data_IF_346531770717
#
_entry.id   IF_346531770717
#
_cell.length_a   1.000
_cell.length_b   1.000
_cell.length_c   1.000
_cell.angle_alpha   90.00
_cell.angle_beta   90.00
_cell.angle_gamma   90.00
#
_symmetry.space_group_name_H-M   'P 1'
#
loop_
_entity.id
_entity.type
_entity.pdbx_description
1 polymer ?
#
# COMPACT_ATOMS: atom_id res chain seq x y z
N UNK A 1 10.60 10.78 3.69
CA UNK A 1 10.51 10.31 1.83
C UNK A 1 10.55 8.78 1.91
N UNK A 2 11.39 7.88 2.04
CA UNK A 2 10.65 6.46 1.93
C UNK A 2 9.05 6.06 2.06
N UNK A 3 8.93 5.93 2.79
CA UNK A 3 7.14 5.67 2.76
C UNK A 3 6.11 6.77 2.76
N UNK A 4 6.20 7.55 2.45
CA UNK A 4 5.77 8.84 1.76
C UNK A 4 5.75 8.62 0.52
N UNK A 5 6.98 7.80 -0.31
CA UNK A 5 7.23 7.62 -1.67
C UNK A 5 6.84 6.39 -2.43
N UNK A 6 6.41 5.70 -1.23
CA UNK A 6 5.89 3.98 -1.66
C UNK A 6 4.13 4.36 -1.59
N UNK A 7 3.88 5.41 -0.41
CA UNK A 7 2.39 5.76 -0.40
C UNK A 7 1.68 6.29 -1.50
N UNK A 8 2.43 7.27 -2.48
CA UNK A 8 2.25 7.66 -3.14
C UNK A 8 2.09 7.25 -4.87
N UNK A 9 2.99 5.68 -4.41
CA UNK A 9 2.86 4.85 -5.43
C UNK A 9 1.73 3.99 -5.36
N UNK A 10 1.58 3.34 -4.11
CA UNK A 10 0.49 2.67 -4.28
C UNK A 10 -0.98 2.88 -4.56
N UNK A 11 -1.37 4.82 -4.26
CA UNK A 11 -2.21 5.12 -4.69
C UNK A 11 -2.24 4.87 -6.16
N UNK A 12 -0.77 5.53 -6.52
CA UNK A 12 -1.06 5.59 -8.36
C UNK A 12 -2.21 3.81 -8.69
N UNK A 13 -0.98 2.99 -8.40
CA UNK A 13 -1.43 1.15 -8.68
C UNK A 13 -3.06 1.30 -8.50
N UNK A 14 -3.70 1.53 -7.19
CA UNK A 14 -5.26 1.59 -6.53
C UNK A 14 -5.80 1.86 -7.58
N UNK A 15 -5.51 3.06 -8.61
CA UNK A 15 -6.00 3.78 -9.51
C UNK A 15 -5.98 2.80 -10.49
N UNK A 16 -4.83 2.56 -11.06
CA UNK A 16 -4.36 1.92 -12.09
C UNK A 16 -5.43 0.26 -11.93
N UNK A 17 -5.57 -0.37 -11.34
CA UNK A 17 -6.00 -1.86 -10.44
C UNK A 17 -7.60 -1.44 -10.76
N UNK A 18 -8.40 -0.57 -10.60
CA UNK A 18 -9.63 -0.11 -10.47
C UNK A 18 -9.83 0.10 -11.93
N UNK A 19 -9.28 0.79 -12.61
CA UNK A 19 -9.37 0.71 -14.05
C UNK A 19 -9.56 -0.46 -15.08
N UNK A 20 -8.29 -1.16 -14.18
CA UNK A 20 -8.14 -2.73 -14.98
C UNK A 20 -9.12 -3.80 -14.58
N UNK A 21 -10.14 -3.30 -13.44
CA UNK A 21 -11.39 -4.23 -13.22
C UNK A 21 -12.19 -3.91 -13.85
N UNK A 22 -12.79 -2.53 -14.10
CA UNK A 22 -13.52 -2.16 -14.83
C UNK A 22 -13.24 -2.65 -16.03
N UNK A 23 -12.61 -2.70 -16.84
CA UNK A 23 -12.35 -3.15 -18.19
C UNK A 23 -12.37 -4.70 -18.68
N UNK A 24 -11.87 -5.36 -17.52
CA UNK A 24 -12.02 -6.83 -17.47
C UNK A 24 -13.47 -7.28 -17.37
N UNK A 25 -14.02 -6.07 -16.45
CA UNK A 25 -15.72 -6.41 -16.52
C UNK A 25 -16.25 -6.29 -17.85
N UNK A 26 -15.98 -5.34 -18.54
CA UNK A 26 -16.60 -4.95 -19.65
C UNK A 26 -16.71 -6.21 -20.99
N UNK A 27 -15.37 -6.55 -21.12
CA UNK A 27 -14.82 -7.99 -21.87
C UNK A 27 -15.52 -9.27 -21.56
N UNK A 28 -15.65 -8.97 -20.17
CA UNK A 28 -16.21 -10.42 -19.85
C UNK A 28 -14.95 -11.46 -19.40
N UNK A 29 -13.30 -10.79 -19.23
CA UNK A 29 -12.36 -11.22 -18.41
C UNK A 29 -12.82 -11.58 -17.10
N UNK A 30 -13.36 -12.66 -16.40
CA UNK A 30 -13.20 -12.56 -14.75
C UNK A 30 -11.97 -13.33 -14.54
N UNK A 31 -11.62 -13.86 -14.96
CA UNK A 31 -10.59 -14.54 -14.24
C UNK A 31 -9.40 -13.42 -13.81
N UNK A 32 -9.13 -12.92 -15.24
CA UNK A 32 -7.83 -11.44 -14.94
C UNK A 32 -8.99 -10.34 -13.89
N UNK A 33 -10.21 -10.30 -14.28
CA UNK A 33 -10.97 -9.48 -12.84
C UNK A 33 -10.45 -9.98 -11.44
N UNK A 34 -10.72 -11.03 -10.95
CA UNK A 34 -10.23 -11.63 -10.11
C UNK A 34 -8.60 -11.80 -9.22
N UNK A 35 -7.99 -11.49 -10.82
CA UNK A 35 -6.76 -11.71 -9.83
C UNK A 35 -6.04 -9.88 -9.90
N UNK A 36 -7.01 -9.42 -10.67
CA UNK A 36 -6.58 -7.82 -10.41
C UNK A 36 -7.34 -7.00 -8.87
N UNK A 37 -8.78 -7.71 -8.59
CA UNK A 37 -9.43 -7.66 -7.30
C UNK A 37 -8.49 -7.96 -6.53
N UNK A 38 -7.49 -9.43 -6.38
CA UNK A 38 -6.86 -9.50 -5.22
C UNK A 38 -5.80 -9.07 -4.53
N UNK A 39 -5.46 -8.56 -5.78
CA UNK A 39 -4.02 -7.58 -5.81
C UNK A 39 -4.66 -6.25 -5.11
N UNK A 40 -5.66 -5.64 -5.78
CA UNK A 40 -6.01 -4.61 -5.37
C UNK A 40 -6.46 -4.35 -3.59
N UNK A 41 -7.11 -5.53 -3.55
CA UNK A 41 -6.86 -5.88 -1.79
C UNK A 41 -5.66 -6.08 -0.70
N UNK A 42 -4.80 -6.49 -1.58
CA UNK A 42 -3.13 -6.74 -1.33
C UNK A 42 -2.80 -4.86 -0.60
N UNK A 43 -2.93 -4.20 -2.17
CA UNK A 43 -2.29 -2.87 -1.94
C UNK A 43 -3.64 -2.21 -0.59
N UNK A 44 -4.75 -1.73 -0.84
CA UNK A 44 -5.49 -1.63 -0.15
C UNK A 44 -4.92 -1.76 1.75
N UNK A 45 -4.51 -3.07 1.71
CA UNK A 45 -3.76 -3.64 3.19
C UNK A 45 -2.66 -2.89 3.13
N UNK A 46 -1.79 -2.82 2.12
CA UNK A 46 -0.22 -2.09 2.52
C UNK A 46 -0.62 -0.38 2.48
N UNK A 47 -1.51 -0.05 1.89
CA UNK A 47 -1.85 1.55 1.97
C UNK A 47 -2.32 1.60 3.59
N UNK A 48 -3.00 1.32 4.26
CA UNK A 48 -3.29 0.92 5.34
C UNK A 48 -2.09 1.06 6.40
N UNK A 49 -1.22 -0.02 6.54
CA UNK A 49 0.08 -0.20 6.86
C UNK A 49 0.98 0.97 6.91
N UNK A 50 1.00 1.58 6.03
CA UNK A 50 1.83 2.81 5.50
C UNK A 50 1.43 3.99 6.03
N UNK A 51 0.36 3.94 6.43
CA UNK A 51 -0.41 5.26 6.56
C UNK A 51 -0.31 4.83 8.29
N UNK A 52 -0.23 3.92 8.74
CA UNK A 52 -0.07 3.71 10.15
C UNK A 52 1.34 4.05 10.38
N UNK A 53 2.58 3.64 9.92
CA UNK A 53 3.57 4.29 9.92
C UNK A 53 4.33 5.66 9.73
N UNK A 54 3.23 6.32 9.02
CA UNK A 54 3.66 7.72 9.23
C UNK A 54 2.48 8.09 10.01
N UNK A 55 1.71 7.92 10.72
CA UNK A 55 0.94 8.52 11.73
C UNK A 55 2.24 7.86 13.71
N UNK A 56 2.52 6.60 13.35
CA UNK A 56 3.63 6.35 14.38
C UNK A 56 5.00 7.81 14.45
N UNK A 57 5.26 8.13 13.11
CA UNK A 57 6.35 8.70 13.25
C UNK A 57 5.91 9.99 13.26
N UNK A 58 4.38 10.37 13.21
CA UNK A 58 3.84 11.78 13.95
C UNK A 58 3.87 11.93 15.46
N UNK A 59 3.32 10.76 15.83
CA UNK A 59 2.77 10.64 17.40
C UNK A 59 4.47 10.67 18.27
N UNK A 60 5.32 9.82 17.80
CA UNK A 60 6.55 9.45 18.45
C UNK A 60 7.97 10.15 18.11
N UNK A 61 7.70 10.86 16.72
CA UNK A 61 9.00 11.50 15.81
C UNK A 61 9.89 10.48 15.13
N UNK A 62 10.58 10.85 14.97
CA UNK A 62 11.41 9.70 13.70
C UNK A 62 12.07 9.21 14.36
N UNK A 63 13.09 9.91 15.26
CA UNK A 63 13.62 9.05 16.18
C UNK A 63 13.48 7.85 16.77
N UNK A 64 12.44 8.47 17.40
CA UNK A 64 12.05 7.00 18.57
C UNK A 64 11.03 5.78 17.52
N UNK A 65 10.91 6.47 16.28
CA UNK A 65 10.28 5.05 15.53
C UNK A 65 11.66 4.39 14.75
N UNK A 66 12.64 5.24 14.41
CA UNK A 66 13.60 4.27 13.96
C UNK A 66 14.52 3.30 14.75
N UNK A 67 14.60 3.50 16.19
CA UNK A 67 14.96 3.27 17.66
C UNK A 67 13.95 1.77 17.45
N UNK A 68 12.35 2.12 17.32
CA UNK A 68 11.12 1.03 17.22
C UNK A 68 11.82 0.10 15.92
N UNK A 69 12.12 0.47 14.97
CA UNK A 69 12.43 -0.04 13.86
C UNK A 69 13.70 -1.16 13.96
N UNK A 70 14.47 -0.61 14.57
CA UNK A 70 16.25 -1.13 14.44
C UNK A 70 16.11 -2.61 15.55
N UNK A 71 17.41 -3.57 15.28
CA UNK A 71 17.62 -4.63 16.20
C UNK A 71 18.22 -4.22 17.19
N UNK A 72 18.04 -4.84 18.62
CA UNK A 72 19.26 -4.61 19.40
C UNK A 72 20.54 -4.66 19.44
N UNK A 73 21.52 -4.16 19.87
CA UNK A 73 22.88 -4.11 19.22
C UNK A 73 23.24 -5.52 20.13
N UNK A 74 24.09 -6.03 19.28
CA UNK A 74 24.81 -7.50 19.85
C UNK A 74 26.20 -6.91 21.23
#
# INVERSE_FOLDING_TARGET
EMIECDLKLEHTEHTDLKEAIIYCEQVQDFTSRELFRSILDSEEEHIDWLETQLEMISQMGIQNYIQLQSAAAE
#
